data_IF_088075568932
#
_entry.id   IF_088075568932
#
_cell.length_a   1.000
_cell.length_b   1.000
_cell.length_c   1.000
_cell.angle_alpha   90.00
_cell.angle_beta   90.00
_cell.angle_gamma   90.00
#
_symmetry.space_group_name_H-M   'P 1'
#
loop_
_entity.id
_entity.type
_entity.pdbx_description
1 polymer ?
#
# COMPACT_ATOMS: atom_id res chain seq x y z
N UNK A 1 -10.31 32.55 -31.42
CA UNK A 1 -10.86 32.33 -29.58
C UNK A 1 -10.08 31.04 -29.79
N UNK A 2 -8.97 30.79 -28.83
CA UNK A 2 -8.14 29.74 -28.69
C UNK A 2 -9.26 28.89 -28.27
N UNK A 3 -9.54 27.36 -28.82
CA UNK A 3 -10.20 26.47 -27.77
C UNK A 3 -8.83 26.07 -26.97
N UNK A 4 -9.02 26.16 -25.54
CA UNK A 4 -8.22 25.82 -24.84
C UNK A 4 -8.77 23.60 -24.58
N UNK A 5 -7.95 23.36 -25.18
CA UNK A 5 -8.03 21.97 -26.03
C UNK A 5 -7.42 20.76 -24.68
N UNK A 6 -8.22 20.53 -23.78
CA UNK A 6 -8.38 19.95 -22.56
C UNK A 6 -7.28 19.02 -22.56
N UNK A 7 -6.34 18.49 -21.81
CA UNK A 7 -5.27 17.49 -22.30
C UNK A 7 -6.29 16.35 -22.10
N UNK A 8 -6.31 14.76 -23.03
CA UNK A 8 -7.28 14.16 -22.25
C UNK A 8 -6.56 13.38 -20.79
N UNK A 9 -5.44 13.88 -20.59
CA UNK A 9 -4.93 13.40 -19.11
C UNK A 9 -5.16 14.02 -18.00
N UNK A 10 -5.01 15.46 -18.02
CA UNK A 10 -6.11 15.87 -17.16
C UNK A 10 -7.67 15.34 -17.21
N UNK A 11 -8.38 15.39 -17.98
CA UNK A 11 -9.86 14.92 -17.74
C UNK A 11 -9.36 13.55 -17.20
N UNK A 12 -8.86 12.43 -17.38
CA UNK A 12 -9.13 11.19 -16.75
C UNK A 12 -7.64 11.24 -15.39
N UNK A 13 -7.40 12.52 -15.07
CA UNK A 13 -6.72 12.81 -13.63
C UNK A 13 -7.59 13.34 -12.80
N UNK A 14 -8.47 14.41 -13.37
CA UNK A 14 -9.63 14.85 -12.45
C UNK A 14 -10.71 13.83 -12.28
N UNK A 15 -11.04 12.67 -13.14
CA UNK A 15 -12.16 11.67 -12.90
C UNK A 15 -11.62 11.17 -11.77
N UNK A 16 -10.82 10.64 -11.98
CA UNK A 16 -9.41 9.37 -11.10
C UNK A 16 -9.84 10.37 -9.22
N UNK A 17 -9.47 11.67 -9.50
CA UNK A 17 -9.79 12.30 -8.19
C UNK A 17 -10.92 12.65 -7.93
N UNK A 18 -12.55 13.00 -8.54
CA UNK A 18 -13.57 12.70 -8.44
C UNK A 18 -14.23 11.42 -7.68
N UNK A 19 -13.40 10.23 -8.09
CA UNK A 19 -13.67 9.11 -7.30
C UNK A 19 -13.05 8.84 -6.63
N UNK A 20 -11.98 9.08 -6.15
CA UNK A 20 -11.39 9.03 -5.23
C UNK A 20 -12.31 9.46 -3.67
N UNK A 21 -12.32 11.02 -4.16
CA UNK A 21 -13.11 11.65 -3.21
C UNK A 21 -14.36 11.38 -3.15
N UNK A 22 -15.12 10.61 -3.98
CA UNK A 22 -16.77 10.28 -3.95
C UNK A 22 -16.74 8.79 -2.85
N UNK A 23 -15.77 8.49 -3.10
CA UNK A 23 -15.72 7.36 -2.47
C UNK A 23 -15.35 7.52 -0.74
N UNK A 24 -13.91 8.40 -0.31
CA UNK A 24 -13.46 8.23 0.75
C UNK A 24 -14.13 9.28 1.97
N UNK A 25 -14.39 10.57 0.93
CA UNK A 25 -14.58 11.49 1.67
C UNK A 25 -16.20 11.85 2.36
N UNK A 26 -17.20 11.19 2.00
CA UNK A 26 -18.63 11.49 2.78
C UNK A 26 -18.82 10.83 3.59
N UNK A 27 -17.76 9.78 4.01
CA UNK A 27 -17.18 9.22 5.22
C UNK A 27 -16.59 10.27 6.31
N UNK A 28 -15.31 10.23 5.69
CA UNK A 28 -14.23 10.97 6.54
C UNK A 28 -14.73 12.63 7.23
N UNK A 29 -16.31 13.09 6.90
CA UNK A 29 -16.55 14.35 7.25
C UNK A 29 -17.60 14.00 7.95
N UNK A 30 -18.12 12.57 8.34
CA UNK A 30 -19.16 12.02 9.58
C UNK A 30 -18.46 11.59 10.72
N UNK A 31 -19.25 11.48 11.87
CA UNK A 31 -18.61 10.42 12.85
C UNK A 31 -19.13 9.19 12.87
N UNK A 32 -17.93 8.85 13.53
CA UNK A 32 -18.55 6.71 13.43
C UNK A 32 -17.68 6.28 12.60
N UNK A 33 -16.93 5.30 13.00
CA UNK A 33 -15.93 4.69 12.49
C UNK A 33 -15.71 3.18 12.63
N UNK A 34 -15.39 1.93 12.22
CA UNK A 34 -15.24 0.73 12.67
C UNK A 34 -14.51 0.82 13.60
N UNK A 35 -14.67 -0.20 14.55
CA UNK A 35 -13.91 -0.37 16.00
C UNK A 35 -13.02 0.19 16.36
N UNK A 36 -12.06 -0.89 15.36
CA UNK A 36 -10.57 -1.05 15.42
C UNK A 36 -9.95 0.54 15.11
N UNK A 37 -10.55 1.30 14.47
CA UNK A 37 -10.35 2.83 14.12
C UNK A 37 -10.56 3.93 14.91
N UNK A 38 -11.57 3.42 15.71
CA UNK A 38 -11.95 4.48 16.85
C UNK A 38 -11.11 4.02 18.07
N UNK A 39 -10.40 2.70 18.49
CA UNK A 39 -9.65 2.51 19.02
C UNK A 39 -8.23 3.19 19.17
N UNK A 40 -7.61 2.82 18.04
CA UNK A 40 -6.75 3.78 17.30
C UNK A 40 -6.83 5.07 17.37
N UNK A 41 -7.67 5.58 17.27
CA UNK A 41 -8.05 7.24 16.98
C UNK A 41 -8.03 7.47 19.03
N UNK A 42 -8.64 6.93 19.56
CA UNK A 42 -8.93 6.95 21.34
C UNK A 42 -7.53 6.86 21.54
N UNK A 43 -6.37 5.63 21.46
CA UNK A 43 -5.23 5.19 21.86
C UNK A 43 -4.18 6.93 21.36
N UNK A 44 -4.67 7.29 20.00
CA UNK A 44 -3.79 8.30 19.32
C UNK A 44 -3.84 9.64 20.44
N UNK A 45 -5.42 9.77 20.78
CA UNK A 45 -5.81 10.94 21.26
C UNK A 45 -5.15 10.93 22.41
N UNK A 46 -5.29 10.03 23.40
CA UNK A 46 -4.42 9.68 24.16
C UNK A 46 -3.43 10.43 24.80
N UNK A 47 -2.53 9.10 23.59
CA UNK A 47 -1.15 9.90 23.58
C UNK A 47 -1.14 11.35 23.56
N UNK A 48 -1.63 12.14 22.49
CA UNK A 48 -1.60 13.81 22.19
C UNK A 48 -1.78 14.42 23.51
N UNK A 49 -2.73 13.85 24.42
CA UNK A 49 -3.28 14.76 25.56
C UNK A 49 -2.17 13.71 27.13
N UNK A 50 -1.08 13.64 26.55
CA UNK A 50 0.00 12.83 27.31
C UNK A 50 -0.83 12.09 28.47
N UNK A 51 -1.27 10.85 27.99
CA UNK A 51 -1.86 9.75 28.55
C UNK A 51 -1.32 8.53 28.05
N UNK A 52 -0.92 7.65 29.02
CA UNK A 52 0.28 6.59 28.25
C UNK A 52 1.36 6.80 27.95
N UNK A 53 2.07 5.88 26.89
CA UNK A 53 3.63 6.39 26.68
C UNK A 53 3.44 5.75 25.21
N UNK A 54 4.39 6.36 24.51
CA UNK A 54 5.22 5.56 22.97
C UNK A 54 5.09 4.14 23.60
N UNK A 55 5.63 3.91 24.69
CA UNK A 55 5.93 2.38 24.09
C UNK A 55 4.71 1.54 24.54
N UNK A 56 4.02 2.22 25.48
CA UNK A 56 2.82 1.57 26.96
C UNK A 56 1.63 3.04 26.56
N UNK A 57 0.54 2.20 25.73
CA UNK A 57 -0.27 3.10 24.58
C UNK A 57 -1.42 3.02 25.44
N UNK A 58 -2.44 4.00 25.78
CA UNK A 58 -3.76 4.00 26.82
C UNK A 58 -4.62 3.74 25.82
N UNK A 59 -5.62 2.84 25.99
CA UNK A 59 -7.13 3.08 25.70
C UNK A 59 -7.71 3.84 26.37
N UNK A 60 -8.37 2.56 27.88
CA UNK A 60 -8.91 2.76 28.53
C UNK A 60 -8.88 2.57 29.90
N UNK A 61 -9.74 2.97 30.95
CA UNK A 61 -9.09 2.22 32.28
C UNK A 61 -9.80 0.52 32.84
N UNK A 62 -10.86 0.88 31.60
CA UNK A 62 -11.67 -0.63 31.48
C UNK A 62 -10.63 -1.51 30.26
N UNK A 63 -9.79 -1.07 29.89
CA UNK A 63 -8.91 -2.38 28.83
C UNK A 63 -8.27 -2.93 29.39
N UNK A 64 -8.43 -4.42 29.45
CA UNK A 64 -7.39 -5.51 29.83
C UNK A 64 -7.11 -6.46 28.75
N UNK A 65 -6.49 -7.03 28.56
CA UNK A 65 -5.96 -8.04 27.58
C UNK A 65 -4.66 -9.12 28.15
N UNK A 66 -4.67 -10.10 28.33
CA UNK A 66 -3.88 -11.17 28.94
C UNK A 66 -3.14 -10.48 29.68
N UNK A 67 -3.89 -9.81 30.93
CA UNK A 67 -3.55 -8.87 32.61
C UNK A 67 -2.41 -7.54 32.10
N UNK A 68 -2.60 -6.98 30.67
CA UNK A 68 -2.04 -5.77 30.62
C UNK A 68 -3.19 -4.62 30.16
N UNK A 69 -3.06 -4.07 31.34
CA UNK A 69 -3.68 -2.42 30.88
C UNK A 69 -3.50 -1.96 29.99
N UNK A 70 -2.21 -1.81 29.15
CA UNK A 70 -1.97 -0.92 28.05
C UNK A 70 -2.55 -1.53 26.98
N UNK A 71 -2.62 -1.02 25.70
CA UNK A 71 -3.12 -1.53 24.03
C UNK A 71 -1.53 -1.98 23.18
N UNK A 72 -1.30 -3.15 23.70
CA UNK A 72 -0.19 -3.65 23.24
C UNK A 72 -0.65 -4.64 21.87
N UNK A 73 -1.76 -4.38 21.47
CA UNK A 73 -2.52 -5.21 20.43
C UNK A 73 -1.45 -5.19 18.96
N UNK A 74 -0.53 -3.65 18.60
CA UNK A 74 0.34 -3.80 17.65
C UNK A 74 1.62 -2.81 17.88
N UNK A 75 2.75 -2.86 17.00
CA UNK A 75 3.71 -1.60 17.60
C UNK A 75 3.16 -0.37 17.62
N UNK A 76 3.51 0.45 18.05
CA UNK A 76 3.31 1.89 18.34
C UNK A 76 3.21 2.77 17.90
N UNK A 77 3.68 3.04 16.46
CA UNK A 77 3.93 3.67 15.66
C UNK A 77 2.95 4.46 15.01
N UNK A 78 2.01 3.62 14.39
CA UNK A 78 0.41 4.60 14.10
C UNK A 78 0.30 5.25 15.25
N UNK A 79 -0.48 4.81 16.41
CA UNK A 79 -0.63 5.65 17.25
C UNK A 79 0.16 7.26 17.48
N UNK A 80 1.59 6.58 17.64
CA UNK A 80 2.71 8.14 17.59
C UNK A 80 2.24 9.44 16.77
N UNK A 81 1.75 8.45 15.17
CA UNK A 81 1.81 9.29 13.93
C UNK A 81 0.77 10.01 13.88
N UNK A 82 -0.41 9.29 14.30
CA UNK A 82 -2.04 9.70 14.32
C UNK A 82 -1.95 10.73 15.26
N UNK A 83 -1.15 10.77 16.61
CA UNK A 83 -1.28 11.57 17.69
C UNK A 83 -0.74 13.12 17.46
N UNK A 84 -0.02 12.87 16.62
CA UNK A 84 0.63 14.86 15.93
C UNK A 84 -0.62 15.17 15.07
N UNK A 85 -1.79 14.80 14.58
CA UNK A 85 -2.83 15.17 13.95
C UNK A 85 -3.57 15.88 15.13
N UNK A 86 -3.98 15.16 15.84
CA UNK A 86 -4.82 15.40 17.36
C UNK A 86 -3.74 16.60 17.89
N UNK A 87 -2.50 16.69 17.90
CA UNK A 87 -2.35 18.04 18.90
C UNK A 87 -2.46 18.80 17.68
N UNK A 88 -2.26 18.98 16.12
CA UNK A 88 -2.39 20.21 15.43
C UNK A 88 -3.82 20.63 15.56
N UNK A 89 -4.31 19.49 15.73
CA UNK A 89 -6.17 20.11 15.91
C UNK A 89 -7.17 19.60 16.98
N UNK A 90 -6.34 20.12 18.03
CA UNK A 90 -6.72 20.27 19.10
C UNK A 90 -7.78 19.22 19.77
N UNK A 91 -7.46 17.92 19.84
CA UNK A 91 -8.42 16.83 20.32
C UNK A 91 -9.54 16.53 19.46
N UNK A 92 -9.89 17.06 18.31
CA UNK A 92 -11.15 17.52 17.58
C UNK A 92 -11.41 15.65 17.02
N UNK A 93 -12.63 15.28 16.40
CA UNK A 93 -12.67 14.56 15.45
C UNK A 93 -12.12 14.44 14.27
N UNK A 94 -12.04 15.61 13.34
CA UNK A 94 -11.63 15.55 12.45
C UNK A 94 -9.21 15.37 12.21
N UNK A 95 -9.26 15.36 13.65
CA UNK A 95 -8.04 14.93 13.52
C UNK A 95 -7.46 13.34 13.10
N UNK A 96 -8.40 12.78 13.51
CA UNK A 96 -8.30 11.10 12.74
C UNK A 96 -8.70 11.09 10.92
N UNK A 97 -9.75 11.86 10.79
CA UNK A 97 -9.89 11.72 9.09
C UNK A 97 -9.10 12.76 8.41
N UNK A 98 -8.44 13.79 8.85
CA UNK A 98 -7.34 14.25 8.30
C UNK A 98 -6.00 13.43 8.48
N UNK A 99 -5.72 12.39 9.23
CA UNK A 99 -4.91 11.32 9.33
C UNK A 99 -5.00 10.46 8.03
N UNK A 100 -6.24 9.87 7.92
CA UNK A 100 -6.99 8.85 6.68
C UNK A 100 -6.44 9.67 5.43
N UNK A 101 -6.88 10.94 5.12
CA UNK A 101 -7.06 11.79 4.11
C UNK A 101 -5.33 11.62 3.67
N UNK A 102 -4.59 12.10 4.59
CA UNK A 102 -2.83 12.46 4.60
C UNK A 102 -2.13 10.99 4.47
N UNK A 103 -2.86 10.27 4.57
CA UNK A 103 -2.22 8.61 4.00
C UNK A 103 -2.70 8.69 2.66
N UNK A 104 -3.79 8.58 2.93
CA UNK A 104 -4.66 7.67 1.24
C UNK A 104 -4.28 9.14 0.04
N UNK A 105 -3.67 10.16 0.22
CA UNK A 105 -3.19 11.32 -0.59
C UNK A 105 -1.34 10.71 -0.80
N UNK A 106 -0.85 10.61 0.02
CA UNK A 106 0.42 9.86 0.39
C UNK A 106 0.26 8.62 -0.87
N UNK A 107 -0.16 7.74 -0.35
CA UNK A 107 -0.60 6.00 -1.05
C UNK A 107 -0.35 6.57 -2.52
N UNK A 108 -1.45 7.54 -3.37
CA UNK A 108 -1.83 7.79 -4.33
C UNK A 108 -0.74 8.20 -5.31
N UNK A 109 0.19 9.40 -4.14
CA UNK A 109 1.25 10.32 -4.62
C UNK A 109 2.55 8.90 -4.81
N UNK A 110 2.84 8.05 -4.11
CA UNK A 110 3.46 7.21 -3.91
C UNK A 110 3.61 5.76 -5.25
N UNK A 111 2.26 5.67 -6.02
CA UNK A 111 1.72 4.96 -6.86
C UNK A 111 1.97 5.37 -7.86
N UNK A 112 1.26 6.94 -8.16
CA UNK A 112 1.96 7.83 -9.16
C UNK A 112 3.18 7.89 -9.02
N UNK A 113 4.48 7.97 -8.73
CA UNK A 113 5.70 8.14 -8.39
C UNK A 113 6.30 6.93 -9.07
N UNK A 114 5.94 5.77 -8.54
CA UNK A 114 6.45 4.12 -8.26
C UNK A 114 6.01 4.34 -10.40
N UNK A 115 4.89 4.58 -11.03
CA UNK A 115 4.55 4.40 -12.08
C UNK A 115 5.37 5.19 -13.43
N UNK A 116 5.72 6.62 -12.52
CA UNK A 116 6.32 7.85 -13.62
C UNK A 116 7.76 6.39 -13.51
N UNK A 117 8.34 6.04 -12.52
CA UNK A 117 9.66 5.66 -12.14
C UNK A 117 9.72 4.89 -13.54
N UNK A 118 8.68 3.46 -13.55
CA UNK A 118 8.94 2.54 -14.28
C UNK A 118 8.87 2.82 -15.60
N UNK A 119 8.09 3.84 -16.24
CA UNK A 119 8.05 4.28 -17.12
C UNK A 119 8.78 5.84 -17.61
N UNK A 120 9.84 5.85 -17.09
CA UNK A 120 11.06 7.04 -17.31
C UNK A 120 11.25 7.22 -18.72
N UNK A 121 11.42 6.00 -19.22
CA UNK A 121 11.87 6.40 -20.96
C UNK A 121 10.98 6.05 -21.70
N UNK A 122 9.76 5.70 -21.33
CA UNK A 122 9.09 5.64 -22.25
C UNK A 122 7.57 6.89 -22.18
N UNK A 123 7.93 7.71 -22.64
CA UNK A 123 7.17 8.89 -22.67
C UNK A 123 5.80 9.01 -22.52
N UNK A 124 5.42 7.80 -23.80
CA UNK A 124 3.82 7.76 -23.68
C UNK A 124 3.05 7.36 -22.88
N UNK A 125 3.49 6.46 -21.72
CA UNK A 125 3.30 5.84 -20.57
C UNK A 125 3.08 6.28 -19.20
N UNK A 126 4.03 7.32 -19.84
CA UNK A 126 4.46 8.07 -18.11
C UNK A 126 2.83 9.31 -17.55
N UNK A 127 2.68 9.46 -18.57
CA UNK A 127 1.17 10.39 -18.56
C UNK A 127 -0.06 9.48 -18.22
N UNK A 128 -0.33 8.38 -17.59
CA UNK A 128 -1.25 7.32 -17.75
C UNK A 128 -1.37 6.74 -16.05
N UNK A 129 -0.26 7.70 -14.88
CA UNK A 129 -0.51 7.44 -13.56
C UNK A 129 -1.97 7.85 -13.08
N UNK A 130 -2.87 8.22 -13.43
CA UNK A 130 -4.00 8.00 -13.19
C UNK A 130 -5.37 6.49 -13.18
N UNK A 131 -4.50 5.90 -14.35
CA UNK A 131 -5.02 4.50 -13.67
C UNK A 131 -4.51 3.83 -13.19
N UNK A 132 -3.29 3.45 -12.66
CA UNK A 132 -3.03 2.58 -11.23
C UNK A 132 -3.52 3.08 -9.88
N UNK A 133 -3.53 4.39 -9.97
CA UNK A 133 -4.56 5.47 -8.86
C UNK A 133 -6.10 4.90 -9.08
N UNK A 134 -6.67 5.07 -10.09
CA UNK A 134 -8.17 4.79 -10.43
C UNK A 134 -8.65 3.49 -10.01
N UNK A 135 -7.47 2.16 -10.23
CA UNK A 135 -7.62 1.22 -10.23
C UNK A 135 -7.65 0.60 -9.03
N UNK A 136 -6.18 0.81 -8.02
CA UNK A 136 -6.48 1.16 -6.93
C UNK A 136 -7.80 1.67 -6.11
N UNK A 137 -8.00 2.83 -6.24
CA UNK A 137 -8.84 3.48 -5.12
C UNK A 137 -10.31 2.16 -5.10
N UNK A 138 -10.56 2.13 -6.11
CA UNK A 138 -12.06 1.04 -6.57
C UNK A 138 -11.94 -0.37 -5.84
N UNK A 139 -11.06 -0.57 -5.57
CA UNK A 139 -10.64 -1.75 -4.92
C UNK A 139 -11.87 -1.67 -3.47
N UNK A 140 -12.79 -2.33 -2.93
CA UNK A 140 -13.26 -2.29 -2.21
C UNK A 140 -12.78 -2.46 -0.67
N UNK A 141 -11.72 -3.03 -0.21
CA UNK A 141 -10.91 -3.22 0.73
C UNK A 141 -10.53 -1.95 0.49
N UNK A 142 -9.53 -1.28 -0.24
CA UNK A 142 -8.66 0.07 -0.55
C UNK A 142 -9.55 1.09 0.31
N UNK A 143 -10.86 1.16 -0.57
CA UNK A 143 -11.50 2.11 -0.08
C UNK A 143 -12.17 1.88 1.16
N UNK A 144 -12.69 1.18 1.91
CA UNK A 144 -13.45 0.89 2.94
C UNK A 144 -12.00 1.39 4.01
N UNK A 145 -10.99 0.45 4.12
CA UNK A 145 -9.75 0.99 4.78
C UNK A 145 -9.56 2.26 5.27
N UNK A 146 -9.21 3.38 4.32
CA UNK A 146 -9.28 4.89 4.35
C UNK A 146 -10.53 5.27 5.16
N UNK A 147 -11.71 4.67 4.78
CA UNK A 147 -13.14 5.66 5.60
C UNK A 147 -12.80 4.85 7.17
N UNK A 148 -12.50 3.94 7.15
CA UNK A 148 -12.29 3.41 8.78
C UNK A 148 -10.55 3.82 9.46
N UNK A 149 -9.82 4.65 9.30
CA UNK A 149 -8.84 4.79 10.05
C UNK A 149 -7.87 3.36 10.27
N UNK A 150 -7.64 2.52 9.28
CA UNK A 150 -6.82 0.91 9.43
C UNK A 150 -5.59 1.32 9.13
N UNK A 151 -4.79 0.42 10.37
CA UNK A 151 -3.58 0.88 10.71
C UNK A 151 -2.85 0.12 9.03
N UNK A 152 -3.03 -0.38 8.02
CA UNK A 152 -2.50 -0.72 6.95
C UNK A 152 -2.77 0.57 6.16
N UNK A 153 -3.46 1.35 6.03
CA UNK A 153 -3.41 3.14 5.66
C UNK A 153 -1.55 3.43 5.55
N UNK A 154 -1.14 3.32 6.93
CA UNK A 154 0.11 3.34 7.41
C UNK A 154 1.15 2.73 6.82
N UNK A 155 0.90 1.09 6.42
CA UNK A 155 1.64 0.46 6.08
C UNK A 155 1.61 0.23 4.56
N UNK A 156 0.73 0.68 4.14
CA UNK A 156 0.81 1.10 2.88
C UNK A 156 1.97 1.84 2.17
N UNK A 157 1.46 3.42 3.42
CA UNK A 157 2.65 4.33 2.68
C UNK A 157 3.97 3.39 2.61
N UNK A 158 4.09 3.45 3.80
CA UNK A 158 6.07 2.83 4.11
C UNK A 158 6.27 1.74 3.40
N UNK A 159 5.23 0.55 2.58
CA UNK A 159 5.73 -0.25 1.51
C UNK A 159 5.70 0.37 0.32
N UNK A 160 4.79 1.14 -0.27
CA UNK A 160 5.21 1.90 -1.35
C UNK A 160 6.31 2.64 -1.24
N UNK A 161 6.40 3.15 -0.62
CA UNK A 161 7.63 4.36 -0.51
C UNK A 161 9.06 3.55 -0.03
N UNK A 162 9.15 2.52 0.41
CA UNK A 162 9.92 1.42 0.24
C UNK A 162 10.32 0.79 -1.41
N UNK A 163 9.40 0.56 -2.20
CA UNK A 163 9.67 0.18 -3.37
C UNK A 163 9.89 1.01 -4.56
N UNK A 164 9.37 2.17 -4.14
CA UNK A 164 9.86 3.37 -5.03
C UNK A 164 11.66 3.84 -4.64
N UNK A 165 11.78 3.48 -3.30
CA UNK A 165 13.16 3.43 -3.36
C UNK A 165 14.27 2.84 -3.69
N UNK A 166 13.49 1.45 -3.92
CA UNK A 166 14.12 -0.19 -4.20
C UNK A 166 14.70 0.46 -6.23
N UNK A 167 13.03 0.66 -6.65
CA UNK A 167 13.42 1.33 -7.61
C UNK A 167 14.23 2.22 -8.35
N UNK A 168 14.40 3.35 -7.37
CA UNK A 168 15.48 4.59 -7.71
C UNK A 168 16.65 3.65 -7.60
N UNK A 169 17.17 3.13 -6.45
CA UNK A 169 18.46 2.43 -6.31
C UNK A 169 19.34 1.54 -7.32
N UNK A 170 18.12 1.01 -8.41
CA UNK A 170 18.69 0.34 -9.83
C UNK A 170 19.07 1.03 -11.02
N UNK A 171 18.45 2.27 -10.48
CA UNK A 171 19.07 3.34 -12.02
C UNK A 171 20.13 4.03 -11.89
N UNK A 172 20.58 3.74 -13.35
CA UNK A 172 22.18 4.07 -13.18
C UNK A 172 22.53 6.13 -13.10
N UNK A 173 21.46 6.28 -12.62
CA UNK A 173 21.66 7.82 -12.14
C UNK A 173 21.30 7.87 -10.55
N UNK A 174 21.84 7.20 -10.23
CA UNK A 174 21.53 6.94 -8.71
C UNK A 174 22.40 6.56 -7.60
N UNK A 175 22.24 7.32 -6.25
CA UNK A 175 23.17 6.71 -5.31
C UNK A 175 22.40 4.88 -4.67
N UNK A 176 23.04 3.99 -5.18
CA UNK A 176 22.29 2.65 -5.21
C UNK A 176 22.37 2.11 -3.28
N UNK A 177 23.31 2.82 -2.99
CA UNK A 177 23.32 2.38 -1.73
C UNK A 177 22.29 3.38 -0.49
N UNK A 178 22.26 4.51 -1.20
CA UNK A 178 21.52 5.62 -0.14
C UNK A 178 19.78 5.16 -0.53
N UNK A 179 19.73 4.57 -1.34
CA UNK A 179 18.07 4.47 -1.45
C UNK A 179 17.65 3.38 -1.19
N UNK A 180 18.75 1.75 -1.19
CA UNK A 180 19.06 0.60 -0.33
C UNK A 180 18.70 1.26 1.35
N UNK A 181 19.16 2.15 1.90
CA UNK A 181 19.13 2.27 3.26
C UNK A 181 17.12 3.46 3.59
N UNK A 182 17.63 3.98 2.52
CA UNK A 182 15.81 4.57 3.14
C UNK A 182 14.92 3.49 2.52
N UNK A 183 14.95 2.72 1.66
CA UNK A 183 13.83 1.09 1.48
C UNK A 183 14.07 0.77 2.86
N UNK A 184 15.05 0.67 3.39
CA UNK A 184 15.35 -0.23 4.64
C UNK A 184 14.60 0.29 5.66
N UNK A 185 14.96 1.48 5.97
CA UNK A 185 14.06 2.56 7.01
C UNK A 185 12.63 2.14 6.25
N UNK A 186 11.79 2.46 5.54
CA UNK A 186 10.84 2.40 5.09
C UNK A 186 10.38 1.26 5.33
N UNK A 187 11.04 0.10 5.37
CA UNK A 187 10.71 -1.51 5.66
C UNK A 187 10.00 -1.58 7.10
N UNK A 188 11.19 -0.74 7.86
CA UNK A 188 11.02 -0.81 9.08
C UNK A 188 9.77 -0.34 10.03
N UNK A 189 10.07 1.14 9.77
CA UNK A 189 8.73 1.82 9.63
C UNK A 189 7.39 1.14 9.08
N UNK A 190 6.93 0.28 8.58
CA UNK A 190 5.81 -0.86 7.81
C UNK A 190 5.96 -1.78 8.89
N UNK A 191 6.74 -2.37 9.37
CA UNK A 191 6.82 -3.22 9.96
C UNK A 191 6.77 -3.14 11.34
N UNK A 192 7.26 -1.37 11.83
CA UNK A 192 7.04 -0.95 12.67
C UNK A 192 5.17 -0.56 13.40
N UNK A 193 4.85 -0.59 11.97
CA UNK A 193 3.48 0.23 12.10
C UNK A 193 2.45 -1.23 12.36
N UNK A 194 2.44 -2.48 11.87
CA UNK A 194 1.84 -3.29 12.34
C UNK A 194 2.53 -4.84 12.48
N UNK A 195 3.77 -4.76 12.73
CA UNK A 195 4.43 -6.35 12.75
C UNK A 195 4.88 -6.77 10.92
N UNK A 196 4.87 -8.31 11.15
CA UNK A 196 5.17 -9.06 9.96
C UNK A 196 4.44 -8.66 8.51
N UNK A 197 3.15 -8.26 7.98
CA UNK A 197 2.77 -7.70 6.93
C UNK A 197 4.03 -6.56 6.53
N UNK A 198 4.57 -5.55 7.20
CA UNK A 198 5.98 -4.97 6.74
C UNK A 198 7.09 -5.58 5.95
N UNK A 199 7.12 -6.47 6.14
CA UNK A 199 8.54 -7.50 5.66
C UNK A 199 8.00 -7.57 4.13
N UNK A 200 7.19 -7.63 3.73
CA UNK A 200 7.22 -8.50 2.24
C UNK A 200 7.89 -7.79 0.77
N UNK A 201 8.06 -6.33 1.26
CA UNK A 201 9.02 -5.64 0.22
C UNK A 201 10.37 -6.18 0.25
N UNK A 202 11.08 -6.92 0.99
CA UNK A 202 12.42 -7.30 1.18
C UNK A 202 12.63 -8.67 -0.37
N UNK A 203 11.23 -9.40 -0.44
CA UNK A 203 11.06 -10.28 -2.14
C UNK A 203 11.78 -9.38 -3.20
N UNK A 204 11.52 -8.14 -2.85
CA UNK A 204 11.73 -7.11 -4.33
C UNK A 204 12.98 -7.61 -5.28
N UNK A 205 14.25 -7.24 -4.73
CA UNK A 205 15.36 -7.68 -5.69
C UNK A 205 15.25 -8.76 -5.97
N UNK A 206 15.19 -9.86 -5.16
CA UNK A 206 14.78 -11.43 -6.24
C UNK A 206 13.91 -11.34 -7.00
N UNK A 207 12.98 -10.89 -6.71
CA UNK A 207 11.49 -10.72 -7.91
C UNK A 207 11.72 -9.85 -8.75
N UNK A 208 12.19 -8.78 -8.49
CA UNK A 208 13.55 -8.52 -10.03
C UNK A 208 14.11 -8.77 -10.59
N UNK A 209 15.42 -9.65 -10.26
CA UNK A 209 16.40 -10.44 -10.76
C UNK A 209 15.48 -11.51 -11.48
N UNK A 210 14.43 -12.03 -11.10
CA UNK A 210 13.54 -13.47 -12.14
C UNK A 210 12.76 -12.45 -13.00
N UNK A 211 12.13 -11.51 -13.05
CA UNK A 211 11.56 -10.55 -13.98
C UNK A 211 12.55 -9.56 -15.27
N UNK A 212 13.57 -9.10 -15.10
CA UNK A 212 14.19 -8.24 -15.72
C UNK A 212 15.42 -8.99 -15.73
N UNK A 213 15.76 -9.72 -15.20
CA UNK A 213 17.24 -10.16 -15.77
C UNK A 213 19.31 -9.67 -15.13
N UNK A 214 18.05 -8.13 -14.95
CA UNK A 214 19.58 -6.72 -15.57
C UNK A 214 20.29 -6.85 -14.46
N UNK A 215 20.41 -7.31 -12.94
CA UNK A 215 21.13 -7.37 -11.69
C UNK A 215 21.20 -9.04 -11.79
N UNK A 216 22.63 -9.50 -11.39
CA UNK A 216 22.97 -10.62 -10.93
C UNK A 216 22.53 -11.22 -9.60
N UNK A 217 22.50 -12.40 -9.85
CA UNK A 217 22.29 -13.27 -8.03
C UNK A 217 23.11 -12.76 -7.40
N UNK A 218 23.81 -12.92 -7.35
CA UNK A 218 24.82 -11.84 -6.22
C UNK A 218 24.71 -10.55 -5.83
N UNK A 219 24.50 -9.76 -6.47
CA UNK A 219 23.99 -8.44 -6.73
C UNK A 219 22.37 -8.45 -5.71
N UNK A 220 21.29 -8.99 -6.50
CA UNK A 220 20.11 -9.77 -5.89
C UNK A 220 19.95 -9.81 -4.23
N UNK A 221 21.10 -10.96 -3.71
CA UNK A 221 20.85 -11.44 -2.54
C UNK A 221 21.61 -10.54 -1.75
N UNK A 222 23.02 -9.46 -2.24
CA UNK A 222 23.65 -8.86 -1.51
C UNK A 222 22.75 -7.40 -0.97
N UNK A 223 21.75 -7.10 -2.30
CA UNK A 223 21.02 -6.06 -2.02
C UNK A 223 20.38 -6.15 -0.94
N UNK A 224 19.13 -7.44 -0.99
CA UNK A 224 18.50 -7.94 0.08
C UNK A 224 18.80 -8.18 0.99
N UNK A 225 20.17 -8.54 1.51
CA UNK A 225 20.65 -8.84 2.98
C UNK A 225 20.67 -7.41 3.42
N UNK A 226 21.69 -6.58 2.39
CA UNK A 226 21.43 -4.89 3.11
C UNK A 226 20.04 -4.49 3.80
N UNK A 227 19.30 -4.56 2.75
CA UNK A 227 18.45 -4.16 2.77
C UNK A 227 17.57 -4.97 4.06
N UNK A 228 17.60 -6.16 4.62
CA UNK A 228 17.08 -6.76 5.73
C UNK A 228 17.71 -6.03 7.44
N UNK A 229 19.36 -5.95 6.93
CA UNK A 229 19.84 -5.48 7.57
C UNK A 229 19.63 -4.26 8.62
N UNK A 230 18.97 -3.65 7.86
CA UNK A 230 18.49 -1.78 8.61
C UNK A 230 17.07 -2.50 9.64
N UNK A 231 16.08 -3.25 9.22
CA UNK A 231 15.03 -3.13 10.41
C UNK A 231 15.68 -4.06 11.03
N UNK A 232 16.72 -5.32 10.93
CA UNK A 232 17.05 -6.00 12.32
C UNK A 232 17.99 -5.01 13.03
N UNK A 233 18.89 -4.47 12.69
CA UNK A 233 20.14 -3.37 13.15
C UNK A 233 19.09 -2.52 14.31
N UNK A 234 18.04 -1.55 13.65
CA UNK A 234 16.97 -0.99 14.67
C UNK A 234 16.40 -1.62 15.28
N UNK A 235 15.61 -2.93 15.47
CA UNK A 235 15.22 -4.14 16.52
C UNK A 235 15.67 -4.20 17.70
N UNK A 236 17.20 -4.84 16.77
CA UNK A 236 18.50 -5.17 18.14
C UNK A 236 18.54 -4.33 18.97
N UNK A 237 18.30 -3.04 18.51
CA UNK A 237 19.03 -1.60 18.93
C UNK A 237 17.77 -1.66 19.94
N UNK A 238 16.85 -1.30 19.70
CA UNK A 238 15.44 -1.19 20.38
C UNK A 238 15.52 -1.97 21.70
N UNK A 239 15.69 -3.21 21.13
CA UNK A 239 15.42 -4.43 22.22
C UNK A 239 16.16 -4.64 22.98
N UNK A 240 17.86 -4.43 22.89
CA UNK A 240 18.70 -4.46 23.74
C UNK A 240 18.70 -3.36 24.74
N UNK A 241 18.95 -1.83 24.15
CA UNK A 241 18.90 -0.97 24.89
C UNK A 241 18.29 0.21 25.34
N UNK A 242 16.54 -0.58 25.28
CA UNK A 242 15.25 0.03 25.49
C UNK A 242 14.83 -0.50 26.23
N UNK A 243 14.79 -0.52 27.98
CA UNK A 243 13.47 -1.75 29.11
C UNK A 243 12.32 -1.59 28.24
N UNK A 244 11.62 -0.20 27.86
CA UNK A 244 10.13 -0.29 27.66
C UNK A 244 10.33 -0.79 26.20
N UNK A 245 10.67 -0.85 25.07
CA UNK A 245 10.61 -1.37 23.92
C UNK A 245 11.05 -2.89 24.23
N UNK A 246 11.87 -3.27 24.77
CA UNK A 246 11.55 -4.78 24.92
C UNK A 246 10.34 -5.58 25.83
N UNK A 247 9.94 -4.66 26.77
CA UNK A 247 8.63 -5.16 27.45
C UNK A 247 7.89 -5.35 26.66
N UNK A 248 7.36 -3.72 25.76
CA UNK A 248 6.17 -3.85 24.58
C UNK A 248 6.79 -4.61 23.39
N UNK A 249 7.52 -5.00 22.84
CA UNK A 249 7.48 -5.30 21.63
C UNK A 249 7.59 -7.05 22.14
N UNK A 250 8.08 -7.42 23.28
CA UNK A 250 8.09 -8.71 23.94
C UNK A 250 6.72 -9.23 24.05
N UNK A 251 6.29 -8.59 24.84
CA UNK A 251 4.27 -8.92 24.87
C UNK A 251 3.98 -8.75 23.10
N UNK A 252 3.62 -8.15 22.43
CA UNK A 252 3.23 -8.45 21.19
C UNK A 252 4.00 -9.20 20.83
N UNK A 253 4.87 -9.90 20.53
CA UNK A 253 5.31 -10.87 19.97
C UNK A 253 4.73 -12.15 20.52
N UNK A 254 5.00 -12.17 21.59
CA UNK A 254 4.58 -13.57 22.55
C UNK A 254 3.22 -13.79 22.78
N UNK A 255 2.70 -12.59 23.29
CA UNK A 255 0.93 -12.93 23.55
C UNK A 255 0.03 -11.95 22.09
N UNK A 256 0.79 -11.36 21.78
CA UNK A 256 -0.59 -11.35 20.97
C UNK A 256 -0.06 -12.29 19.36
N UNK A 257 0.82 -12.09 19.07
CA UNK A 257 0.97 -12.98 17.36
C UNK A 257 1.50 -14.21 17.71
N UNK A 258 2.27 -14.37 18.45
CA UNK A 258 2.07 -16.06 18.53
C UNK A 258 1.19 -17.12 19.14
N UNK A 259 0.31 -16.31 20.55
CA UNK A 259 -0.78 -16.79 21.13
C UNK A 259 -1.96 -16.75 20.10
N UNK A 260 -1.55 -16.29 19.10
CA UNK A 260 -3.33 -15.67 18.24
C UNK A 260 -3.24 -16.77 16.87
N UNK A 261 -2.07 -16.77 16.43
CA UNK A 261 -1.36 -17.91 15.46
C UNK A 261 -1.95 -19.37 16.34
N UNK A 262 -1.50 -19.52 17.23
CA UNK A 262 -2.05 -20.83 17.96
C UNK A 262 -3.46 -21.18 18.62
N UNK A 263 -4.32 -20.40 19.14
CA UNK A 263 -5.30 -20.04 19.71
C UNK A 263 -6.78 -19.53 19.28
N UNK A 264 -6.58 -17.98 18.41
CA UNK A 264 -7.47 -17.42 17.75
C UNK A 264 -7.71 -17.59 16.12
N UNK A 265 -8.43 -18.96 15.83
CA UNK A 265 -8.97 -19.20 14.57
C UNK A 265 -9.87 -18.22 13.98
N UNK A 266 -9.37 -17.32 12.93
CA UNK A 266 -10.37 -16.35 12.19
C UNK A 266 -11.17 -16.76 11.27
N UNK A 267 -10.97 -18.16 10.20
CA UNK A 267 -11.23 -18.17 9.30
C UNK A 267 -10.68 -20.32 9.69
N UNK A 268 -11.87 -20.64 8.64
CA UNK A 268 -11.59 -22.21 8.59
C UNK A 268 -10.80 -22.67 7.86
N UNK A 269 -10.41 -21.71 6.77
CA UNK A 269 -9.63 -22.27 5.71
C UNK A 269 -8.37 -20.88 4.69
N UNK A 270 -7.23 -21.65 5.02
CA UNK A 270 -6.23 -21.04 4.78
C UNK A 270 -6.47 -19.88 3.74
N UNK A 271 -6.91 -21.05 1.97
CA UNK A 271 -6.93 -20.00 1.35
C UNK A 271 -8.15 -18.79 0.74
N UNK A 272 -8.87 -18.47 2.54
CA UNK A 272 -9.88 -17.73 2.82
C UNK A 272 -9.59 -16.64 2.20
N UNK A 273 -8.15 -15.86 2.14
CA UNK A 273 -7.38 -14.31 1.79
C UNK A 273 -7.58 -14.52 0.58
N UNK A 274 -7.10 -15.68 -0.51
CA UNK A 274 -7.12 -15.74 -2.07
C UNK A 274 -8.58 -15.68 -2.51
N UNK A 275 -9.16 -16.23 -1.53
CA UNK A 275 -10.53 -16.00 -2.36
C UNK A 275 -10.76 -14.25 -1.90
N UNK A 276 -10.82 -13.57 -1.07
CA UNK A 276 -10.95 -12.25 -0.78
C UNK A 276 -10.05 -11.25 -2.03
N UNK A 277 -9.18 -11.19 -1.98
CA UNK A 277 -7.90 -11.05 -3.29
C UNK A 277 -8.69 -10.86 -4.78
N UNK A 278 -9.19 -12.47 -4.96
CA UNK A 278 -10.39 -12.63 -6.17
C UNK A 278 -11.21 -11.49 -5.85
N UNK A 279 -12.02 -11.72 -4.88
CA UNK A 279 -12.97 -10.60 -4.71
C UNK A 279 -12.55 -9.12 -4.77
N UNK A 280 -11.75 -8.32 -4.39
CA UNK A 280 -10.94 -7.17 -4.30
C UNK A 280 -10.51 -7.04 -5.48
N UNK A 281 -9.96 -7.80 -6.74
CA UNK A 281 -9.66 -7.16 -8.31
C UNK A 281 -10.70 -7.95 -8.74
N UNK A 282 -11.90 -8.32 -8.88
CA UNK A 282 -12.98 -8.80 -9.70
C UNK A 282 -13.45 -6.91 -9.67
N UNK A 283 -13.78 -6.18 -9.18
CA UNK A 283 -14.08 -4.48 -8.98
C UNK A 283 -13.37 -3.81 -10.56
N UNK A 284 -12.16 -3.89 -10.10
CA UNK A 284 -11.15 -3.31 -10.70
C UNK A 284 -10.92 -4.02 -12.85
N UNK A 285 -11.33 -5.50 -12.36
CA UNK A 285 -11.32 -6.26 -13.65
C UNK A 285 -12.42 -5.92 -14.55
N UNK A 286 -13.37 -6.07 -14.02
CA UNK A 286 -15.16 -5.49 -14.41
C UNK A 286 -14.96 -3.96 -15.26
N UNK A 287 -13.88 -3.28 -14.73
CA UNK A 287 -14.50 -1.96 -15.48
C UNK A 287 -13.50 -2.03 -16.69
N UNK A 288 -12.66 -2.83 -16.92
CA UNK A 288 -11.09 -2.93 -17.48
C UNK A 288 -11.55 -3.88 -18.73
N UNK A 289 -12.86 -5.28 -18.69
CA UNK A 289 -13.13 -6.53 -19.47
C UNK A 289 -13.79 -5.42 -20.60
N UNK A 290 -14.76 -4.16 -20.50
CA UNK A 290 -15.32 -3.55 -21.89
C UNK A 290 -14.27 -2.82 -23.11
N UNK A 291 -13.32 -2.15 -22.01
CA UNK A 291 -12.58 -2.05 -22.76
C UNK A 291 -11.59 -2.54 -24.14
N UNK A 292 -11.35 -4.06 -23.17
CA UNK A 292 -10.55 -5.16 -23.82
C UNK A 292 -11.66 -5.57 -24.96
N UNK A 293 -13.06 -5.83 -24.20
CA UNK A 293 -14.03 -6.28 -25.80
C UNK A 293 -14.38 -5.19 -26.62
N UNK A 294 -14.13 -4.42 -26.68
CA UNK A 294 -14.50 -3.38 -27.47
C UNK A 294 -13.30 -3.06 -28.23
N UNK A 295 -12.31 -3.41 -28.00
CA UNK A 295 -10.53 -3.16 -28.93
C UNK A 295 -10.98 -4.70 -29.66
N UNK A 296 -11.19 -5.67 -28.54
CA UNK A 296 -11.47 -6.97 -29.87
C UNK A 296 -12.04 -7.17 -30.99
N UNK A 297 -13.36 -6.58 -30.85
CA UNK A 297 -14.45 -6.49 -31.68
C UNK A 297 -13.82 -5.51 -32.80
N UNK A 298 -13.08 -4.45 -32.87
CA UNK A 298 -12.37 -3.41 -33.75
C UNK A 298 -11.40 -4.24 -34.49
N UNK A 299 -10.31 -4.94 -33.67
CA UNK A 299 -8.98 -4.75 -33.98
C UNK A 299 -8.85 -6.70 -33.22
N UNK A 300 -8.30 -7.81 -34.31
CA UNK A 300 -7.85 -9.11 -33.69
C UNK A 300 -7.10 -8.91 -32.78
N UNK A 301 -6.01 -7.88 -32.84
CA UNK A 301 -4.55 -7.92 -32.02
C UNK A 301 -5.38 -6.77 -30.61
N UNK A 302 -5.46 -7.84 -29.81
CA UNK A 302 -5.70 -7.68 -28.09
C UNK A 302 -4.62 -7.77 -27.20
N UNK A 303 -3.91 -7.37 -25.91
CA UNK A 303 -3.20 -7.72 -25.15
C UNK A 303 -1.63 -7.19 -25.51
N UNK A 304 -1.39 -6.78 -26.55
CA UNK A 304 -0.15 -6.29 -27.02
C UNK A 304 0.89 -5.90 -26.01
N UNK A 305 0.34 -5.62 -24.55
CA UNK A 305 1.17 -5.47 -23.76
C UNK A 305 1.73 -7.34 -23.30
N UNK A 306 0.98 -8.44 -23.55
CA UNK A 306 1.74 -9.50 -23.31
C UNK A 306 2.99 -10.22 -23.91
N UNK A 307 3.29 -8.80 -25.32
CA UNK A 307 3.57 -9.16 -26.39
C UNK A 307 5.05 -8.70 -26.47
N UNK A 308 4.75 -7.49 -25.52
CA UNK A 308 6.56 -6.52 -25.36
C UNK A 308 6.89 -7.28 -24.20
N UNK A 309 8.26 -7.68 -24.26
CA UNK A 309 9.09 -7.97 -23.38
C UNK A 309 9.54 -7.04 -22.00
N UNK A 310 9.29 -6.20 -22.38
CA UNK A 310 9.50 -5.00 -21.38
C UNK A 310 8.07 -4.67 -20.52
N UNK A 311 7.17 -4.61 -21.07
CA UNK A 311 5.88 -4.86 -20.52
C UNK A 311 5.38 -5.54 -19.73
N UNK A 312 5.71 -7.40 -20.15
CA UNK A 312 5.21 -8.15 -19.46
C UNK A 312 6.54 -8.70 -18.14
N UNK A 313 8.07 -7.85 -18.32
CA UNK A 313 8.46 -7.92 -17.23
C UNK A 313 8.08 -6.97 -15.64
N UNK A 314 7.39 -5.91 -16.26
CA UNK A 314 7.04 -5.17 -15.14
C UNK A 314 5.52 -5.95 -14.64
N UNK A 315 4.23 -6.66 -15.45
CA UNK A 315 3.67 -7.37 -15.22
C UNK A 315 4.24 -8.57 -14.27
N UNK A 316 5.56 -9.28 -14.19
CA UNK A 316 5.68 -10.04 -13.43
C UNK A 316 6.15 -9.89 -12.13
N UNK A 317 6.98 -8.54 -12.45
CA UNK A 317 7.20 -8.08 -11.22
C UNK A 317 6.34 -7.27 -9.79
N UNK A 318 5.48 -6.74 -10.51
CA UNK A 318 4.55 -6.14 -9.89
C UNK A 318 3.44 -7.14 -9.02
N UNK A 319 2.86 -8.68 -9.99
CA UNK A 319 2.76 -9.28 -9.49
C UNK A 319 2.89 -10.17 -8.56
N UNK A 320 4.41 -10.28 -8.59
CA UNK A 320 5.49 -11.23 -7.59
C UNK A 320 5.33 -10.37 -6.11
N UNK A 321 5.41 -8.90 -6.21
CA UNK A 321 5.35 -8.39 -5.00
C UNK A 321 4.05 -8.03 -4.44
N UNK A 322 3.07 -8.01 -4.97
CA UNK A 322 1.53 -8.13 -4.55
C UNK A 322 0.98 -9.52 -4.10
N UNK A 323 1.69 -10.50 -4.63
CA UNK A 323 1.82 -12.07 -4.31
C UNK A 323 2.21 -12.53 -2.72
N UNK A 324 3.79 -12.09 -2.86
CA UNK A 324 4.62 -11.86 -1.43
C UNK A 324 3.77 -11.22 -0.52
N UNK A 325 2.97 -10.35 -0.53
CA UNK A 325 2.38 -9.48 0.64
C UNK A 325 0.83 -10.15 0.89
N UNK A 326 0.64 -11.23 0.17
CA UNK A 326 -0.87 -12.28 0.41
C UNK A 326 -0.68 -13.39 0.93
N UNK A 327 0.47 -14.29 -0.29
CA UNK A 327 0.83 -15.62 -0.03
C UNK A 327 1.48 -16.18 1.51
N UNK A 328 2.08 -15.62 2.44
CA UNK A 328 2.42 -15.44 3.36
C UNK A 328 1.20 -15.49 4.82
N UNK A 329 0.18 -15.11 4.85
CA UNK A 329 -1.01 -14.49 5.42
C UNK A 329 -1.61 -16.28 5.59
N UNK A 330 -1.35 -17.16 4.15
CA UNK A 330 -2.20 -18.24 3.89
C UNK A 330 -1.56 -19.47 5.00
N UNK A 331 -0.26 -18.70 5.85
CA UNK A 331 0.43 -19.21 6.69
C UNK A 331 -0.19 -19.92 8.16
N UNK A 332 -1.43 -18.90 7.90
CA UNK A 332 -2.03 -18.77 9.45
C UNK A 332 -3.58 -19.01 9.09
N UNK A 333 -4.19 -19.17 9.71
CA UNK A 333 -5.68 -18.79 10.18
C UNK A 333 -5.85 -17.79 10.61
N UNK A 334 -5.18 -16.87 11.02
CA UNK A 334 -5.84 -15.20 11.37
C UNK A 334 -5.27 -14.46 10.33
N UNK A 335 -6.45 -14.41 9.52
CA UNK A 335 -6.35 -13.59 8.33
C UNK A 335 -8.28 -12.42 8.44
N UNK A 336 -7.74 -12.04 7.64
CA UNK A 336 -8.76 -10.73 7.68
C UNK A 336 -8.37 -9.94 6.35
N UNK A 337 -9.57 -9.78 5.56
CA UNK A 337 -9.66 -9.07 4.29
C UNK A 337 -9.03 -7.93 4.01
N UNK A 338 -8.96 -7.09 5.33
CA UNK A 338 -8.01 -6.05 4.98
C UNK A 338 -6.40 -6.23 5.36
N UNK A 339 -5.80 -7.28 5.69
CA UNK A 339 -4.59 -7.45 5.95
C UNK A 339 -3.88 -7.47 4.97
N UNK A 340 -4.34 -7.88 3.33
CA UNK A 340 -3.16 -7.59 2.35
C UNK A 340 -3.56 -6.02 1.73
N UNK A 341 -4.11 -5.67 2.42
CA UNK A 341 -4.50 -3.77 1.58
C UNK A 341 -3.00 -3.31 0.97
N UNK A 342 -1.94 -3.74 1.97
CA UNK A 342 -0.55 -3.10 1.58
C UNK A 342 -0.41 -3.76 0.10
N UNK A 343 -0.45 -4.65 -0.38
CA UNK A 343 -0.25 -5.25 -1.46
C UNK A 343 -0.69 -4.74 -2.74
N UNK A 344 -2.05 -4.54 -2.84
CA UNK A 344 -3.56 -4.59 -3.61
C UNK A 344 -2.37 -3.06 -4.35
N UNK A 345 -2.08 -1.69 -4.37
CA UNK A 345 -1.58 -1.21 -4.80
C UNK A 345 -0.77 -2.12 -6.26
N UNK A 346 0.32 -3.16 -5.76
CA UNK A 346 1.32 -3.50 -6.51
C UNK A 346 0.06 -4.06 -7.60
N UNK A 347 -0.94 -4.86 -7.23
CA UNK A 347 -1.83 -5.34 -8.16
C UNK A 347 -2.47 -4.40 -9.30
N UNK A 348 -2.83 -3.06 -8.55
CA UNK A 348 -3.07 -2.26 -9.50
C UNK A 348 -2.04 -2.25 -10.67
N UNK A 349 -1.29 -1.44 -10.33
CA UNK A 349 -0.09 -1.18 -11.07
C UNK A 349 0.35 -2.43 -12.13
N UNK A 350 -0.20 -3.75 -11.73
CA UNK A 350 0.07 -4.96 -12.38
C UNK A 350 -0.93 -4.84 -13.47
N UNK A 351 -2.21 -5.19 -13.03
CA UNK A 351 -3.47 -4.61 -13.90
C UNK A 351 -3.19 -3.59 -15.21
N UNK A 352 -2.61 -2.23 -14.68
CA UNK A 352 -2.49 -1.18 -15.57
C UNK A 352 -1.54 -0.97 -16.27
N UNK A 353 -0.63 -2.08 -16.54
CA UNK A 353 0.56 -2.35 -17.21
C UNK A 353 0.18 -3.52 -17.97
N UNK A 354 -1.05 -4.45 -17.67
CA UNK A 354 -1.42 -5.57 -18.32
C UNK A 354 -2.58 -4.89 -19.53
N UNK A 355 -3.45 -3.84 -19.00
CA UNK A 355 -4.43 -2.98 -19.64
C UNK A 355 -3.73 -2.10 -20.60
N UNK A 356 -2.99 -1.75 -20.48
CA UNK A 356 -1.90 -0.31 -21.19
C UNK A 356 -2.16 -0.29 -22.57
N UNK A 357 -1.50 -0.87 -22.92
CA UNK A 357 -2.21 -0.68 -25.00
C UNK A 357 -4.03 -0.67 -24.90
N UNK A 358 -4.37 -1.02 -24.64
CA UNK A 358 -5.90 -1.12 -24.79
C UNK A 358 -6.18 0.78 -23.97
N UNK A 359 -5.74 0.62 -23.20
CA UNK A 359 -6.17 2.50 -22.59
C UNK A 359 -6.05 3.20 -23.72
N UNK A 360 -4.33 2.56 -24.25
CA UNK A 360 -3.61 4.09 -25.02
C UNK A 360 -4.35 4.15 -26.29
N UNK A 361 -4.87 3.36 -26.72
CA UNK A 361 -5.19 3.14 -27.99
C UNK A 361 -7.23 4.23 -28.20
N UNK A 362 -7.91 3.65 -26.99
CA UNK A 362 -9.03 4.42 -26.79
C UNK A 362 -8.63 6.14 -26.61
N UNK A 363 -7.56 6.23 -25.89
CA UNK A 363 -7.40 7.58 -25.75
C UNK A 363 -6.84 8.11 -26.57
N UNK A 364 -6.47 7.57 -28.02
CA UNK A 364 -5.89 8.11 -29.16
C UNK A 364 -7.76 8.38 -29.89
N UNK A 365 -8.39 7.25 -30.23
CA UNK A 365 -9.74 7.45 -30.70
C UNK A 365 -10.53 8.78 -30.11
N UNK A 366 -10.26 8.87 -28.60
CA UNK A 366 -10.95 10.10 -28.36
C UNK A 366 -10.13 11.25 -28.41
N UNK A 367 -9.19 11.30 -28.52
CA UNK A 367 -8.29 13.05 -29.32
C UNK A 367 -8.91 13.45 -30.34
N UNK A 368 -9.02 12.07 -31.37
CA UNK A 368 -9.24 12.33 -32.65
C UNK A 368 -10.64 12.19 -33.55
N UNK A 369 -11.64 12.54 -32.60
CA UNK A 369 -12.89 12.76 -33.23
C UNK A 369 -12.99 14.63 -32.69
N UNK A 370 -12.53 15.19 -33.10
CA UNK A 370 -12.79 16.59 -33.33
C UNK A 370 -13.42 16.58 -35.05
N UNK A 371 -14.21 15.65 -35.46
CA UNK A 371 -15.21 16.06 -36.90
C UNK A 371 -15.97 17.29 -36.82
N UNK A 372 -15.80 18.25 -36.72
CA UNK A 372 -16.22 19.48 -37.33
C UNK A 372 -17.99 19.06 -37.27
N UNK A 373 -18.76 19.16 -36.22
CA UNK A 373 -20.39 20.05 -36.71
C UNK A 373 -20.06 21.44 -37.69
#
# INVERSE_FOLDING_TARGET
>A
MQSHKFSTHLAFSLFTLAVMLALVLPNLVQHGMFMDGTQYAIVAKNLAEGKGSFWFPYLSSSWEKQGQNYFLEHPPLIYFLQSFFFKICNGSYLSERLYCLFTLILSAFLIKAIWQRIFKKENKYHLLYWLPVLLWIIVPSVSWSYKNNMQENTVSVFVLASVYFMLRSISKDSNTYLFIILAGISIFLASFSKGLPGFFPLSFFILMRFAFKNITWKQAISNTFLLALFPAVIYFYLVYFNDDARRSLSFYVNERLFHRISNDHEVESRFTVLFWLFSDLLVPMVILLPFMGFNMMRNKKSMLSLQDPILKKHILLFAGIGLAGVIPLCLTHVQRAVYFVPALPFFAIMLSVLFLDEIFKLQNNVTLSPKSI
#
